data_IF_223619762410
#
_entry.id   IF_223619762410
#
_cell.length_a   1.000
_cell.length_b   1.000
_cell.length_c   1.000
_cell.angle_alpha   90.00
_cell.angle_beta   90.00
_cell.angle_gamma   90.00
#
_symmetry.space_group_name_H-M   'P 1'
#
loop_
_entity.id
_entity.type
_entity.pdbx_description
1 polymer ?
#
# COMPACT_ATOMS: atom_id res chain seq x y z
N UNK A 1 17.16 -19.95 32.46
CA UNK A 1 17.53 -18.64 32.53
C UNK A 1 18.03 -17.57 31.59
N UNK A 2 18.69 -18.09 30.38
CA UNK A 2 19.47 -17.49 29.03
C UNK A 2 18.22 -17.29 28.08
N UNK A 3 17.01 -16.88 28.59
CA UNK A 3 15.64 -16.57 27.62
C UNK A 3 15.28 -15.55 27.87
N UNK A 4 15.00 -14.83 29.38
CA UNK A 4 14.52 -13.82 29.43
C UNK A 4 15.53 -12.37 29.22
N UNK A 5 17.00 -12.46 29.34
CA UNK A 5 18.30 -11.81 29.22
C UNK A 5 18.13 -11.48 27.51
N UNK A 6 18.11 -12.52 26.64
CA UNK A 6 18.22 -12.39 25.39
C UNK A 6 16.97 -11.72 24.62
N UNK A 7 15.50 -12.13 25.26
CA UNK A 7 14.42 -11.32 25.20
C UNK A 7 14.39 -9.77 25.22
N UNK A 8 15.09 -9.39 26.77
CA UNK A 8 15.05 -8.36 26.86
C UNK A 8 16.31 -7.46 26.43
N UNK A 9 17.29 -8.17 25.90
CA UNK A 9 18.58 -7.62 25.00
C UNK A 9 17.96 -7.33 23.42
N UNK A 10 17.17 -8.56 23.31
CA UNK A 10 15.75 -8.04 21.56
C UNK A 10 15.01 -6.93 21.88
N UNK A 11 14.33 -6.57 23.12
CA UNK A 11 13.77 -5.50 23.46
C UNK A 11 14.59 -4.24 23.96
N UNK A 12 15.93 -3.95 24.28
CA UNK A 12 16.52 -2.74 25.03
C UNK A 12 17.37 -2.43 24.00
N UNK A 13 18.02 -2.94 22.66
CA UNK A 13 18.79 -3.02 21.83
C UNK A 13 17.34 -2.78 20.37
N UNK A 14 16.68 -2.22 20.31
CA UNK A 14 15.76 -1.84 18.90
C UNK A 14 16.28 -2.36 18.07
N UNK A 15 15.86 -3.74 17.52
CA UNK A 15 17.04 -3.91 16.68
C UNK A 15 16.09 -3.55 15.65
N UNK A 16 17.28 -2.63 15.13
CA UNK A 16 16.69 -2.13 14.11
C UNK A 16 17.06 -2.81 12.33
N UNK A 17 15.56 -3.00 11.96
CA UNK A 17 15.93 -3.24 10.44
C UNK A 17 17.36 -2.24 9.74
N UNK A 18 17.79 -2.55 8.66
CA UNK A 18 19.03 -1.78 8.34
C UNK A 18 18.66 -0.42 8.35
N UNK A 19 19.29 0.54 9.27
CA UNK A 19 19.30 1.65 9.39
C UNK A 19 18.67 2.63 8.38
N UNK A 20 19.58 2.28 6.92
CA UNK A 20 19.62 2.70 5.70
C UNK A 20 17.95 2.17 4.92
N UNK A 21 17.45 1.32 5.85
CA UNK A 21 15.88 1.15 4.74
C UNK A 21 14.64 2.07 5.54
N UNK A 22 14.87 2.59 6.58
CA UNK A 22 14.21 3.68 7.23
C UNK A 22 14.36 4.64 6.68
N UNK A 23 13.12 5.28 7.03
CA UNK A 23 12.89 6.60 5.70
C UNK A 23 13.16 7.69 7.04
N UNK A 24 14.09 8.18 6.34
CA UNK A 24 14.67 9.56 7.41
C UNK A 24 13.99 10.65 6.73
N UNK A 25 13.28 11.19 5.60
CA UNK A 25 13.27 12.20 5.01
C UNK A 25 11.90 12.52 4.41
N UNK A 26 11.31 13.59 4.68
CA UNK A 26 9.60 13.28 3.83
C UNK A 26 9.51 13.11 2.52
N UNK A 27 10.66 13.69 1.80
CA UNK A 27 10.96 13.90 0.31
C UNK A 27 11.22 11.84 -0.14
N UNK A 28 11.66 10.77 0.76
CA UNK A 28 11.30 10.22 0.20
C UNK A 28 10.02 9.13 0.90
N UNK A 29 9.33 9.42 1.48
CA UNK A 29 8.03 9.16 1.87
C UNK A 29 7.04 9.91 0.73
N UNK A 30 7.17 11.01 0.28
CA UNK A 30 6.37 11.45 -0.86
C UNK A 30 6.58 10.41 -2.34
N UNK A 31 8.06 10.24 -2.57
CA UNK A 31 8.78 9.62 -3.78
C UNK A 31 8.02 8.18 -3.95
N UNK A 32 7.73 7.40 -2.40
CA UNK A 32 6.97 6.11 -2.67
C UNK A 32 5.72 6.09 -2.43
N UNK A 33 4.99 7.50 -1.97
CA UNK A 33 3.77 7.59 -2.26
C UNK A 33 3.48 7.77 -3.92
N UNK A 34 4.23 8.40 -4.77
CA UNK A 34 4.17 8.59 -5.90
C UNK A 34 4.25 7.30 -7.04
N UNK A 35 5.78 6.12 -6.51
CA UNK A 35 5.68 4.88 -6.80
C UNK A 35 4.29 4.05 -6.44
N UNK A 36 3.88 4.35 -5.35
CA UNK A 36 2.72 3.29 -5.01
C UNK A 36 1.65 3.70 -5.75
N UNK A 37 1.24 4.97 -6.32
CA UNK A 37 0.39 5.28 -6.53
C UNK A 37 0.12 5.05 -8.23
N UNK A 38 1.01 5.51 -8.77
CA UNK A 38 1.31 5.18 -10.20
C UNK A 38 1.28 3.56 -10.42
N UNK A 39 1.62 2.56 -9.58
CA UNK A 39 1.93 1.33 -9.41
C UNK A 39 0.05 0.46 -9.32
N UNK A 40 -0.75 1.22 -8.56
CA UNK A 40 -1.95 0.74 -8.21
C UNK A 40 -2.68 1.28 -9.43
N UNK A 41 -2.33 2.61 -10.29
CA UNK A 41 -2.78 3.08 -11.49
C UNK A 41 -2.55 2.35 -12.47
N UNK A 42 -1.12 1.24 -12.32
CA UNK A 42 -0.96 0.91 -13.75
C UNK A 42 -1.33 -0.85 -13.70
N UNK A 43 -1.62 -1.50 -12.48
CA UNK A 43 -1.57 -2.88 -12.03
C UNK A 43 -3.45 -2.87 -11.93
N UNK A 44 -4.02 -2.32 -11.85
CA UNK A 44 -5.77 -2.02 -12.34
C UNK A 44 -6.59 -1.85 -13.51
N UNK A 45 -5.84 -1.51 -14.65
CA UNK A 45 -6.27 -1.26 -15.30
C UNK A 45 -5.69 -1.87 -17.04
N UNK A 46 -6.57 -2.12 -17.71
CA UNK A 46 -5.85 -2.79 -19.14
C UNK A 46 -5.36 -1.86 -20.32
N UNK A 47 -4.73 -2.33 -20.57
CA UNK A 47 -3.91 -1.83 -21.41
C UNK A 47 -4.27 -0.64 -22.70
N UNK A 48 -5.32 0.01 -22.56
CA UNK A 48 -5.68 0.61 -23.81
C UNK A 48 -5.38 2.16 -23.26
N UNK A 49 -5.59 2.97 -24.64
CA UNK A 49 -5.23 4.37 -25.00
C UNK A 49 -6.11 5.50 -23.80
N UNK A 50 -7.24 4.56 -23.80
CA UNK A 50 -8.34 5.32 -22.58
C UNK A 50 -7.76 5.11 -21.71
N UNK A 51 -7.42 3.96 -20.58
CA UNK A 51 -6.79 3.37 -19.24
C UNK A 51 -5.96 4.67 -19.08
N UNK A 52 -4.81 4.82 -19.88
CA UNK A 52 -3.46 5.63 -19.90
C UNK A 52 -4.08 7.07 -19.99
N UNK A 53 -4.79 7.49 -20.45
CA UNK A 53 -5.60 9.24 -20.00
C UNK A 53 -6.45 8.90 -18.59
N UNK A 54 -6.84 8.00 -18.54
CA UNK A 54 -7.23 7.92 -16.92
C UNK A 54 -6.58 7.44 -15.68
N UNK A 55 -5.32 7.49 -16.38
CA UNK A 55 -3.98 7.16 -15.26
C UNK A 55 -3.39 8.30 -15.41
N UNK A 56 -3.73 9.14 -16.17
CA UNK A 56 -2.70 10.96 -16.16
C UNK A 56 -3.77 11.43 -14.95
N UNK A 57 -5.33 11.92 -15.15
CA UNK A 57 -6.22 12.33 -14.19
C UNK A 57 -5.81 11.20 -12.72
N UNK A 58 -5.85 9.94 -12.72
CA UNK A 58 -6.33 8.98 -11.38
C UNK A 58 -4.98 9.04 -10.55
N UNK A 59 -3.97 9.37 -11.38
CA UNK A 59 -2.47 9.58 -10.22
C UNK A 59 -2.20 10.55 -9.60
N UNK A 60 -2.85 11.57 -10.07
CA UNK A 60 -3.02 13.15 -8.97
C UNK A 60 -3.58 12.68 -7.59
N UNK A 61 -4.47 12.47 -8.11
CA UNK A 61 -5.97 11.59 -6.86
C UNK A 61 -4.91 10.66 -5.99
N UNK A 62 -5.01 9.81 -6.60
CA UNK A 62 -3.72 8.68 -6.04
C UNK A 62 -2.91 8.86 -5.33
N UNK A 63 -2.13 9.74 -5.16
CA UNK A 63 -0.77 10.23 -4.89
C UNK A 63 -1.11 10.62 -3.74
N UNK A 64 -2.19 11.73 -3.70
CA UNK A 64 -2.55 12.06 -2.04
C UNK A 64 -3.14 10.77 -1.17
N UNK A 65 -4.30 10.10 -1.55
CA UNK A 65 -4.20 8.75 -0.80
C UNK A 65 -2.83 8.07 -0.21
N UNK A 66 -2.06 8.26 -0.91
CA UNK A 66 -0.65 7.11 -1.00
C UNK A 66 0.30 7.68 0.37
N UNK A 67 0.19 9.27 -0.19
CA UNK A 67 0.65 10.31 0.58
C UNK A 67 0.33 10.37 2.24
N UNK A 68 -0.96 10.28 2.23
CA UNK A 68 -1.92 10.00 3.90
C UNK A 68 -1.78 8.55 4.11
N UNK A 69 -1.60 7.25 3.80
CA UNK A 69 -0.96 6.20 3.88
C UNK A 69 0.18 5.78 4.63
N UNK A 70 1.02 6.22 3.32
CA UNK A 70 2.90 6.41 3.86
C UNK A 70 2.91 7.57 5.14
N UNK A 71 2.31 8.77 5.36
CA UNK A 71 2.25 9.20 6.18
C UNK A 71 1.79 9.18 7.91
N UNK A 72 0.45 8.44 7.71
CA UNK A 72 0.10 7.54 8.51
C UNK A 72 1.15 6.48 8.98
N UNK A 73 1.51 5.59 8.23
CA UNK A 73 2.92 4.04 8.40
C UNK A 73 4.39 4.79 8.33
N UNK A 74 5.03 5.60 8.16
CA UNK A 74 6.08 6.45 7.99
C UNK A 74 7.49 5.61 8.90
N UNK A 75 6.94 5.48 10.06
CA UNK A 75 7.59 4.54 10.75
C UNK A 75 8.02 2.84 10.37
N UNK A 76 7.25 2.30 9.59
CA UNK A 76 7.09 1.09 9.10
C UNK A 76 6.68 0.84 7.99
N UNK A 77 7.50 1.65 7.21
CA UNK A 77 7.91 2.04 5.56
C UNK A 77 8.96 1.48 5.21
N UNK A 78 9.29 0.03 4.90
CA UNK A 78 10.93 0.23 4.73
C UNK A 78 11.12 0.42 2.64
N UNK A 79 12.31 0.92 2.79
CA UNK A 79 12.55 1.18 1.22
C UNK A 79 13.97 0.53 1.00
N UNK A 80 14.00 0.11 -0.66
CA UNK A 80 15.71 -0.37 -0.98
C UNK A 80 15.46 -0.04 -2.63
N UNK A 81 16.03 1.10 -2.64
CA UNK A 81 16.27 1.78 -4.13
C UNK A 81 14.89 2.32 -4.31
N UNK A 82 14.27 1.79 -5.39
CA UNK A 82 12.36 1.93 -6.06
C UNK A 82 11.65 1.06 -5.08
N UNK A 83 12.00 0.14 -4.79
CA UNK A 83 10.81 -0.93 -3.74
C UNK A 83 10.69 -0.41 -2.51
N UNK A 84 9.56 -0.79 -2.12
CA UNK A 84 9.05 -0.23 -0.80
C UNK A 84 8.02 -1.53 -0.49
N UNK A 85 8.25 -1.61 1.09
CA UNK A 85 7.05 -2.43 1.87
C UNK A 85 6.90 -1.84 3.52
N UNK A 86 5.47 -1.85 3.71
CA UNK A 86 5.08 -1.75 4.85
C UNK A 86 4.74 -2.57 5.50
N UNK A 87 5.07 -2.63 7.02
CA UNK A 87 5.15 -3.81 8.22
C UNK A 87 4.04 -3.08 9.10
N UNK A 88 3.19 -4.35 9.32
CA UNK A 88 2.53 -3.46 10.63
C UNK A 88 2.63 -4.63 11.46
N UNK A 89 3.00 -3.92 12.70
CA UNK A 89 3.41 -5.08 14.35
C UNK A 89 2.25 -4.91 14.94
N UNK A 90 1.32 -4.25 14.79
CA UNK A 90 0.32 -4.18 16.04
C UNK A 90 0.19 -2.79 16.66
N UNK A 91 1.37 -2.08 16.62
CA UNK A 91 1.60 -0.54 17.75
C UNK A 91 0.58 0.67 17.39
N UNK A 92 0.80 1.47 17.94
CA UNK A 92 -0.02 2.88 17.53
C UNK A 92 1.27 3.41 16.31
N UNK A 93 0.93 3.42 15.05
CA UNK A 93 1.85 3.95 13.89
C UNK A 93 2.09 5.46 14.25
N UNK A 94 3.94 6.03 13.79
CA UNK A 94 3.58 7.45 14.06
C UNK A 94 3.30 8.26 12.87
N UNK A 95 2.47 8.94 13.14
CA UNK A 95 1.87 9.95 12.30
C UNK A 95 2.81 10.88 11.96
N UNK A 96 3.34 11.05 10.86
CA UNK A 96 3.99 12.46 10.16
C UNK A 96 2.82 13.78 9.59
N UNK A 97 2.63 14.04 10.82
CA UNK A 97 1.67 15.37 10.59
C UNK A 97 2.07 16.17 9.22
N UNK A 98 3.22 16.51 8.87
CA UNK A 98 3.74 16.92 7.33
C UNK A 98 3.30 16.56 6.83
N UNK A 99 3.27 15.28 5.96
CA UNK A 99 3.02 14.31 4.98
C UNK A 99 1.09 14.35 5.31
N UNK A 100 1.02 13.72 6.41
CA UNK A 100 -0.31 13.70 6.34
C UNK A 100 -1.56 14.63 5.74
N UNK A 101 -1.06 15.85 6.12
CA UNK A 101 -1.72 17.03 6.19
C UNK A 101 -1.56 17.70 4.42
N UNK A 102 0.09 17.43 4.08
CA UNK A 102 0.17 17.54 2.61
C UNK A 102 -1.00 16.87 1.53
N UNK A 103 -0.70 15.05 1.95
CA UNK A 103 -2.13 14.42 1.38
C UNK A 103 -3.01 14.76 1.44
N UNK A 104 -3.67 15.10 2.43
CA UNK A 104 -4.78 15.69 2.32
C UNK A 104 -5.04 17.13 1.88
N UNK A 105 -4.49 18.18 1.89
CA UNK A 105 -4.41 19.20 0.86
C UNK A 105 -4.29 19.26 -0.29
N UNK A 106 -3.37 18.46 -0.63
CA UNK A 106 -3.34 18.16 -2.06
C UNK A 106 -3.82 17.29 -2.59
N UNK A 107 -4.76 16.17 -2.49
CA UNK A 107 -5.98 15.52 -2.30
C UNK A 107 -7.32 16.28 -2.91
N UNK A 108 -7.25 17.34 -1.86
CA UNK A 108 -8.60 18.71 -1.74
C UNK A 108 -8.24 19.42 -3.42
N UNK A 109 -7.13 19.76 -3.23
CA UNK A 109 -6.68 20.94 -4.21
C UNK A 109 -6.73 20.26 -5.62
N UNK A 110 -6.43 18.62 -5.54
CA UNK A 110 -6.76 17.95 -7.24
C UNK A 110 -7.84 17.67 -7.34
N UNK A 111 -8.81 17.48 -6.28
CA UNK A 111 -9.92 17.63 -6.33
C UNK A 111 -10.65 18.70 -7.00
N UNK A 112 -10.40 19.64 -6.16
CA UNK A 112 -11.05 21.17 -6.79
C UNK A 112 -10.08 21.76 -8.20
N UNK A 113 -9.08 21.28 -8.37
CA UNK A 113 -8.91 21.82 -10.19
C UNK A 113 -9.50 20.76 -11.03
N UNK A 114 -9.75 19.77 -10.67
CA UNK A 114 -10.20 18.56 -11.69
C UNK A 114 -12.06 19.50 -11.77
N UNK A 115 -12.80 19.49 -10.68
CA UNK A 115 -13.66 20.04 -11.09
C UNK A 115 -14.25 21.61 -11.06
N UNK A 116 -13.20 22.69 -10.69
CA UNK A 116 -13.02 24.03 -10.88
C UNK A 116 -12.93 24.67 -12.04
N UNK A 117 -11.44 23.84 -12.72
CA UNK A 117 -10.56 24.23 -13.51
C UNK A 117 -11.54 24.22 -15.10
N UNK A 118 -12.74 23.77 -14.84
CA UNK A 118 -13.23 23.42 -16.35
C UNK A 118 -14.18 24.44 -16.23
N UNK A 119 -15.22 24.73 -15.00
CA UNK A 119 -16.23 25.74 -14.61
C UNK A 119 -15.61 26.96 -15.01
N UNK A 120 -14.17 27.19 -14.40
CA UNK A 120 -13.94 28.54 -14.57
C UNK A 120 -13.50 28.75 -16.03
N UNK A 121 -13.17 27.69 -16.78
CA UNK A 121 -12.79 28.42 -18.02
C UNK A 121 -13.86 28.13 -19.18
N UNK A 122 -15.07 27.64 -18.90
CA UNK A 122 -16.23 27.63 -19.79
C UNK A 122 -17.31 29.34 -19.15
N UNK A 123 -16.98 29.69 -17.41
CA UNK A 123 -16.86 30.82 -17.59
C UNK A 123 -16.69 32.03 -17.60
N UNK A 124 -15.28 31.94 -18.18
CA UNK A 124 -15.07 32.87 -18.99
C UNK A 124 -14.78 33.11 -20.68
N UNK A 125 -15.21 31.83 -20.84
CA UNK A 125 -15.58 31.89 -22.53
C UNK A 125 -16.99 32.66 -22.59
N UNK A 126 -17.75 32.06 -21.54
CA UNK A 126 -19.24 32.84 -21.36
C UNK A 126 -19.29 34.32 -21.05
N UNK A 127 -18.42 34.78 -20.55
CA UNK A 127 -18.57 36.06 -19.86
C UNK A 127 -17.84 37.18 -21.16
N UNK A 128 -16.96 35.85 -21.73
CA UNK A 128 -16.22 36.94 -23.59
C UNK A 128 -17.34 36.85 -24.69
N UNK A 129 -18.51 36.02 -24.38
CA UNK A 129 -19.11 35.82 -25.47
C UNK A 129 -19.14 34.89 -26.71
N UNK A 130 -18.01 34.16 -26.47
CA UNK A 130 -17.66 33.39 -26.89
C UNK A 130 -18.87 32.00 -27.23
N UNK A 131 -19.37 31.41 -27.40
CA UNK A 131 -20.28 30.55 -27.77
C UNK A 131 -19.25 29.06 -27.80
N UNK A 132 -19.31 28.69 -26.41
CA UNK A 132 -18.84 27.21 -26.22
C UNK A 132 -19.70 26.31 -26.75
N UNK A 133 -18.61 25.19 -28.17
CA UNK A 133 -19.96 24.78 -29.19
C UNK A 133 -20.46 23.49 -28.00
N UNK A 134 -21.61 23.30 -28.36
CA UNK A 134 -22.31 21.66 -27.41
C UNK A 134 -21.82 20.43 -27.55
N UNK A 135 -20.72 20.12 -28.32
CA UNK A 135 -19.96 19.65 -27.83
C UNK A 135 -18.93 19.44 -27.31
N UNK A 136 -18.22 20.85 -26.80
CA UNK A 136 -17.50 20.82 -25.20
C UNK A 136 -18.42 20.70 -24.02
N UNK A 137 -19.62 21.13 -24.11
CA UNK A 137 -20.38 20.79 -23.05
C UNK A 137 -20.49 19.37 -22.57
N UNK A 138 -21.15 18.27 -23.87
CA UNK A 138 -21.61 17.16 -23.63
C UNK A 138 -19.85 16.12 -23.22
N UNK A 139 -18.72 16.97 -24.07
CA UNK A 139 -17.66 16.38 -23.23
C UNK A 139 -17.49 16.34 -21.55
N UNK A 140 -18.14 17.90 -21.05
CA UNK A 140 -17.40 17.45 -20.14
C UNK A 140 -18.78 17.36 -19.35
N UNK A 141 -19.54 17.39 -19.49
CA UNK A 141 -21.03 16.40 -18.98
C UNK A 141 -20.72 14.87 -19.02
N UNK A 142 -19.86 14.38 -20.12
CA UNK A 142 -19.87 12.84 -20.24
C UNK A 142 -18.57 12.53 -19.59
N UNK A 143 -17.69 13.58 -19.09
CA UNK A 143 -15.99 13.38 -18.36
C UNK A 143 -16.77 13.36 -17.00
N UNK A 144 -17.73 14.17 -16.91
CA UNK A 144 -18.09 14.14 -15.09
C UNK A 144 -19.17 12.92 -14.92
N UNK A 145 -19.74 12.26 -16.03
CA UNK A 145 -20.49 11.27 -15.60
C UNK A 145 -19.50 9.77 -15.81
N UNK A 146 -18.33 9.89 -16.28
CA UNK A 146 -17.51 8.90 -16.28
C UNK A 146 -16.51 8.91 -15.01
N UNK A 147 -16.38 10.23 -14.73
CA UNK A 147 -15.62 10.29 -13.08
C UNK A 147 -16.40 10.06 -12.24
N UNK A 148 -17.65 10.33 -12.17
CA UNK A 148 -19.01 9.49 -10.74
C UNK A 148 -18.64 8.17 -11.02
N UNK A 149 -18.95 7.98 -12.58
CA UNK A 149 -19.25 6.29 -12.59
C UNK A 149 -18.21 5.45 -12.09
N UNK A 150 -17.16 6.03 -12.69
CA UNK A 150 -16.10 5.25 -12.30
C UNK A 150 -15.36 5.14 -10.68
N UNK A 151 -15.73 6.06 -9.69
CA UNK A 151 -15.76 6.80 -8.48
C UNK A 151 -17.12 5.44 -8.04
N UNK A 152 -17.75 5.39 -8.46
CA UNK A 152 -19.28 4.54 -8.24
C UNK A 152 -18.97 3.01 -8.46
N UNK A 153 -18.36 2.84 -9.40
CA UNK A 153 -17.90 1.52 -10.24
C UNK A 153 -16.35 0.77 -9.24
N UNK A 154 -15.88 1.48 -9.01
CA UNK A 154 -14.81 1.30 -8.34
C UNK A 154 -15.33 0.72 -6.35
N UNK A 155 -16.18 1.70 -6.04
CA UNK A 155 -17.46 1.57 -4.59
C UNK A 155 -18.12 0.36 -5.02
N UNK A 156 -18.52 0.22 -6.26
CA UNK A 156 -19.67 -1.32 -6.15
C UNK A 156 -18.62 -2.02 -6.42
N UNK A 157 -17.35 -2.20 -6.86
CA UNK A 157 -16.41 -3.16 -7.47
C UNK A 157 -15.40 -3.34 -5.64
N UNK A 158 -15.43 -2.30 -4.83
CA UNK A 158 -15.40 -2.52 -3.35
C UNK A 158 -16.02 -3.49 -2.67
N UNK A 159 -17.85 -3.44 -3.09
CA UNK A 159 -18.54 -3.59 -2.44
C UNK A 159 -19.08 -5.22 -2.75
N UNK A 160 -18.83 -5.27 -4.48
CA UNK A 160 -18.64 -6.80 -4.51
C UNK A 160 -17.99 -7.64 -3.93
N UNK A 161 -16.67 -6.99 -3.49
CA UNK A 161 -15.76 -7.67 -3.35
C UNK A 161 -16.17 -8.25 -2.01
N UNK A 162 -16.26 -7.20 -0.89
CA UNK A 162 -17.31 -7.16 0.28
C UNK A 162 -18.25 -8.31 0.38
N UNK A 163 -18.98 -8.42 -0.70
CA UNK A 163 -20.02 -9.37 -0.73
C UNK A 163 -19.63 -10.60 -0.97
N UNK A 164 -18.42 -11.29 -1.67
CA UNK A 164 -17.86 -12.11 -1.62
C UNK A 164 -16.93 -12.71 -0.64
N UNK A 165 -16.25 -11.69 -0.03
CA UNK A 165 -15.54 -11.98 1.38
C UNK A 165 -16.25 -11.45 2.56
N UNK A 166 -17.02 -12.26 3.12
CA UNK A 166 -18.18 -11.62 4.15
C UNK A 166 -17.93 -10.68 5.73
N UNK A 167 -16.00 -10.91 5.28
CA UNK A 167 -15.18 -10.36 6.64
C UNK A 167 -13.89 -9.60 5.51
N UNK A 168 -13.86 -8.47 5.34
CA UNK A 168 -12.79 -7.33 4.65
C UNK A 168 -11.58 -8.10 5.46
N UNK A 169 -10.41 -8.56 4.26
CA UNK A 169 -9.10 -9.07 4.84
C UNK A 169 -8.60 -8.41 5.62
N UNK A 170 -8.64 -7.14 6.37
CA UNK A 170 -7.72 -6.22 6.87
C UNK A 170 -8.38 -6.84 8.16
N UNK A 171 -9.39 -6.59 9.13
CA UNK A 171 -9.87 -7.38 10.46
C UNK A 171 -9.65 -8.29 10.39
N UNK A 172 -9.73 -9.64 9.23
CA UNK A 172 -9.34 -11.10 9.60
C UNK A 172 -7.66 -11.51 9.68
N UNK A 173 -6.81 -10.52 8.77
CA UNK A 173 -5.73 -10.73 8.65
C UNK A 173 -4.95 -9.90 10.45
N UNK A 174 -5.66 -8.42 11.10
CA UNK A 174 -5.43 -8.16 12.31
C UNK A 174 -5.29 -9.07 13.23
N UNK A 175 -6.65 -9.58 13.02
CA UNK A 175 -6.90 -10.94 14.38
C UNK A 175 -6.44 -12.25 14.20
N UNK A 176 -5.98 -12.99 13.15
CA UNK A 176 -4.90 -13.77 12.89
C UNK A 176 -3.31 -13.23 13.53
N UNK A 177 -2.67 -11.70 12.98
CA UNK A 177 -1.42 -11.64 13.72
C UNK A 177 -1.72 -11.20 15.33
N UNK A 178 -2.78 -10.90 15.56
CA UNK A 178 -2.77 -10.94 17.11
C UNK A 178 -2.50 -12.10 17.55
N UNK A 179 -3.25 -13.64 16.80
CA UNK A 179 -2.94 -14.54 18.21
C UNK A 179 -1.41 -15.03 17.38
N UNK A 180 -0.70 -14.36 16.51
CA UNK A 180 0.40 -15.12 16.17
C UNK A 180 1.51 -14.06 17.24
N UNK A 181 1.12 -12.93 17.20
CA UNK A 181 1.58 -12.35 18.28
C UNK A 181 1.43 -12.67 20.21
N UNK A 182 0.58 -13.29 20.37
CA UNK A 182 0.57 -14.37 21.57
C UNK A 182 1.81 -15.33 21.53
N UNK A 183 2.20 -16.01 20.22
CA UNK A 183 3.27 -17.03 20.01
C UNK A 183 4.82 -16.22 19.84
N UNK A 184 4.69 -15.43 19.71
CA UNK A 184 6.37 -14.60 19.66
C UNK A 184 5.81 -13.12 18.54
N UNK A 185 6.90 -12.91 17.60
CA UNK A 185 7.13 -11.65 16.75
C UNK A 185 6.12 -11.71 15.36
N UNK A 186 4.65 -11.01 15.19
CA UNK A 186 3.92 -11.09 14.24
C UNK A 186 3.89 -9.56 13.07
N UNK A 187 3.67 -9.82 12.07
CA UNK A 187 3.82 -8.59 11.29
C UNK A 187 2.88 -8.82 9.96
N UNK A 188 1.92 -8.28 9.96
CA UNK A 188 1.18 -7.84 8.64
C UNK A 188 2.06 -6.99 7.45
N UNK A 189 2.28 -7.51 6.09
CA UNK A 189 3.05 -7.09 4.80
C UNK A 189 1.06 -6.06 4.63
N UNK A 190 1.52 -4.69 4.38
CA UNK A 190 0.21 -4.00 4.04
C UNK A 190 0.25 -3.62 2.79
N UNK A 191 1.66 -3.57 2.24
CA UNK A 191 2.06 -2.50 0.71
C UNK A 191 3.18 -3.61 0.55
N UNK A 192 3.49 -3.80 -0.74
CA UNK A 192 4.44 -4.01 -1.30
C UNK A 192 4.70 -3.01 -3.15
N UNK A 193 5.47 -2.50 -3.33
CA UNK A 193 5.89 -1.57 -4.46
C UNK A 193 6.94 -1.26 -4.66
N UNK A 194 7.03 -1.91 -6.24
CA UNK A 194 8.59 -1.75 -7.17
C UNK A 194 8.28 -0.97 -8.23
N UNK A 195 9.48 -0.48 -8.36
CA UNK A 195 9.77 0.61 -9.36
C UNK A 195 10.89 -0.37 -10.77
N UNK A 196 11.30 -1.38 -10.32
CA UNK A 196 11.61 -2.55 -11.06
C UNK A 196 11.04 -4.09 -11.34
N UNK A 197 11.58 -4.73 -12.15
CA UNK A 197 11.29 -6.70 -11.66
C UNK A 197 12.55 -6.66 -10.82
N UNK A 198 12.53 -7.58 -10.09
CA UNK A 198 13.08 -7.91 -8.95
C UNK A 198 13.58 -7.25 -7.45
N UNK A 199 13.10 -6.32 -7.80
CA UNK A 199 13.66 -5.05 -6.86
C UNK A 199 13.28 -5.78 -5.06
N UNK A 200 11.27 -6.11 -5.53
CA UNK A 200 10.82 -6.49 -4.49
C UNK A 200 11.71 -8.21 -4.13
N UNK A 201 11.80 -8.64 -5.02
CA UNK A 201 12.61 -9.93 -4.52
C UNK A 201 14.11 -9.59 -2.98
N UNK A 202 13.87 -8.60 -4.01
CA UNK A 202 15.67 -8.18 -3.49
C UNK A 202 15.78 -7.49 -1.69
N UNK A 203 14.49 -6.72 -2.06
CA UNK A 203 14.03 -5.80 -0.38
C UNK A 203 13.63 -6.85 0.21
N UNK A 204 12.96 -8.05 -0.07
CA UNK A 204 12.60 -9.03 0.76
C UNK A 204 13.64 -10.26 1.38
N UNK A 205 14.88 -10.23 0.52
CA UNK A 205 15.85 -10.78 0.71
C UNK A 205 16.61 -10.03 2.18
N UNK A 206 16.74 -8.67 2.21
CA UNK A 206 17.25 -7.79 3.09
C UNK A 206 16.40 -7.76 4.26
N UNK A 207 15.38 -7.86 4.28
CA UNK A 207 14.33 -7.77 5.41
C UNK A 207 14.28 -9.59 5.96
N UNK A 208 14.68 -10.15 5.01
CA UNK A 208 14.64 -11.74 5.71
C UNK A 208 15.33 -12.44 6.64
N UNK A 209 16.79 -11.91 6.54
CA UNK A 209 17.71 -12.59 7.88
C UNK A 209 17.13 -11.45 9.33
N UNK A 210 16.48 -10.40 9.50
CA UNK A 210 15.75 -9.73 10.39
C UNK A 210 14.80 -10.14 10.91
N UNK A 211 14.10 -10.72 10.05
CA UNK A 211 12.35 -11.82 10.37
C UNK A 211 12.93 -13.15 11.00
N UNK A 212 14.04 -14.03 10.16
CA UNK A 212 14.92 -15.17 11.18
C UNK A 212 15.05 -14.62 12.38
N UNK A 213 16.38 -13.91 12.63
CA UNK A 213 17.00 -13.25 13.78
C UNK A 213 15.73 -12.79 14.96
N UNK A 214 14.47 -12.42 14.52
CA UNK A 214 13.46 -12.50 15.52
C UNK A 214 11.98 -13.73 16.00
N UNK A 215 12.45 -14.65 15.03
CA UNK A 215 11.86 -15.85 15.24
C UNK A 215 10.13 -15.39 14.52
N UNK A 216 10.58 -14.80 13.68
CA UNK A 216 8.85 -13.80 13.33
C UNK A 216 8.02 -14.70 11.95
N UNK A 217 7.06 -14.37 12.33
CA UNK A 217 5.63 -14.59 11.58
C UNK A 217 5.35 -13.32 10.76
N UNK A 218 5.33 -13.08 9.07
CA UNK A 218 5.11 -12.19 8.63
C UNK A 218 3.82 -12.87 7.57
N UNK A 219 2.81 -12.30 8.02
CA UNK A 219 1.15 -12.60 6.99
C UNK A 219 0.93 -11.55 6.18
N UNK A 220 0.28 -12.09 4.85
CA UNK A 220 -0.30 -11.26 3.71
C UNK A 220 -1.13 -11.23 3.05
N UNK A 221 -1.66 -10.87 2.29
CA UNK A 221 -2.88 -11.14 1.64
C UNK A 221 -2.49 -10.42 0.00
N UNK A 222 -2.36 -11.12 -0.78
CA UNK A 222 -2.10 -10.72 -2.18
C UNK A 222 -3.06 -10.23 -2.52
N UNK A 223 -3.11 -8.96 -3.42
CA UNK A 223 -3.95 -7.99 -4.27
C UNK A 223 -4.46 -9.28 -5.55
N UNK A 224 -3.88 -9.86 -6.00
CA UNK A 224 -3.82 -10.86 -7.31
C UNK A 224 -3.26 -12.08 -6.71
N UNK A 225 -4.07 -13.44 -7.05
CA UNK A 225 -3.48 -14.63 -7.46
C UNK A 225 -2.49 -14.69 -8.16
N UNK A 226 -1.93 -14.35 -8.83
CA UNK A 226 -0.39 -14.32 -9.72
C UNK A 226 0.43 -14.40 -8.55
N UNK A 227 -0.26 -13.74 -7.72
CA UNK A 227 1.38 -13.37 -6.38
C UNK A 227 1.65 -14.45 -6.05
N UNK A 228 0.31 -15.17 -5.77
CA UNK A 228 0.56 -16.44 -4.69
C UNK A 228 1.78 -16.96 -4.57
N UNK A 229 1.73 -17.78 -6.14
CA UNK A 229 3.03 -18.15 -6.50
C UNK A 229 4.44 -17.89 -6.49
N UNK A 230 4.48 -16.63 -6.63
CA UNK A 230 5.37 -15.57 -6.65
C UNK A 230 6.26 -15.74 -4.65
N UNK A 231 5.42 -15.60 -4.31
CA UNK A 231 5.52 -15.43 -2.74
C UNK A 231 5.61 -16.91 -1.74
N UNK A 232 4.92 -17.61 -2.50
CA UNK A 232 5.58 -19.38 -2.09
C UNK A 232 7.01 -19.95 -2.93
N UNK A 233 7.41 -19.17 -4.16
CA UNK A 233 8.74 -19.18 -4.33
C UNK A 233 9.93 -18.78 -3.76
N UNK A 234 9.25 -17.51 -2.89
CA UNK A 234 10.52 -16.58 -1.97
C UNK A 234 10.16 -17.51 -0.18
N UNK A 235 9.55 -18.83 -0.37
CA UNK A 235 9.54 -18.96 1.07
C UNK A 235 7.65 -18.88 1.88
N UNK A 236 6.86 -18.68 1.13
CA UNK A 236 5.51 -18.48 1.97
C UNK A 236 4.65 -19.60 2.03
N UNK A 237 4.01 -19.72 2.75
CA UNK A 237 2.85 -20.80 2.49
C UNK A 237 1.91 -20.59 2.67
N UNK A 238 0.93 -21.20 2.23
CA UNK A 238 -0.57 -20.66 2.39
C UNK A 238 -0.90 -21.14 3.81
N UNK A 239 -1.72 -20.14 4.50
CA UNK A 239 -2.18 -20.58 5.65
C UNK A 239 -3.26 -21.26 5.82
N UNK A 240 -3.37 -22.15 6.71
CA UNK A 240 -4.54 -23.07 6.57
C UNK A 240 -5.90 -22.79 7.27
N UNK A 241 -6.71 -22.63 6.46
CA UNK A 241 -8.01 -21.77 6.75
C UNK A 241 -8.63 -20.48 6.34
N UNK A 242 -7.76 -19.66 5.17
CA UNK A 242 -7.64 -18.61 4.79
C UNK A 242 -7.41 -19.28 2.62
N UNK A 243 -8.15 -18.65 1.45
CA UNK A 243 -7.91 -19.31 0.56
C UNK A 243 -7.16 -18.50 -0.29
N UNK A 244 -6.51 -17.45 0.64
CA UNK A 244 -5.35 -16.54 -0.11
C UNK A 244 -4.77 -15.70 0.60
N UNK A 245 -4.31 -16.09 1.49
CA UNK A 245 -3.51 -15.81 2.77
C UNK A 245 -2.23 -16.52 3.15
N UNK A 246 -0.96 -15.97 2.65
CA UNK A 246 0.43 -16.19 2.60
C UNK A 246 0.89 -16.13 3.82
N UNK A 247 1.54 -16.44 4.44
CA UNK A 247 2.83 -16.42 6.31
C UNK A 247 3.79 -17.11 5.52
N UNK A 248 4.86 -16.34 6.03
CA UNK A 248 6.33 -16.62 6.15
C UNK A 248 6.30 -16.63 7.81
N UNK A 249 6.12 -17.75 7.93
CA UNK A 249 6.71 -18.32 9.58
C UNK A 249 8.25 -18.86 9.83
N UNK A 250 9.22 -17.90 10.56
CA UNK A 250 10.65 -18.20 10.82
C UNK A 250 10.72 -18.76 12.07
N UNK A 251 9.66 -18.77 12.75
CA UNK A 251 10.13 -19.87 14.00
C UNK A 251 10.33 -21.53 13.84
N UNK A 252 9.81 -21.68 12.89
CA UNK A 252 9.94 -23.39 12.40
C UNK A 252 11.49 -23.35 12.45
N UNK A 253 12.10 -22.82 11.79
CA UNK A 253 13.68 -22.65 11.09
C UNK A 253 14.77 -22.70 12.49
N UNK A 254 14.56 -22.15 14.04
CA UNK A 254 14.98 -22.62 15.27
C UNK A 254 14.48 -23.63 15.79
N UNK A 255 13.41 -24.05 15.52
CA UNK A 255 13.05 -25.85 16.27
C UNK A 255 13.72 -26.71 15.60
N UNK A 256 13.87 -26.68 14.60
CA UNK A 256 14.78 -27.76 13.69
C UNK A 256 15.99 -27.80 14.27
N UNK A 257 17.07 -26.58 14.28
CA UNK A 257 18.54 -26.41 15.03
C UNK A 257 18.54 -26.72 15.98
N UNK A 258 17.49 -27.25 17.23
CA UNK A 258 17.60 -27.18 18.24
C UNK A 258 17.02 -28.70 18.94
N UNK A 259 17.04 -29.19 17.52
CA UNK A 259 17.12 -31.07 17.43
C UNK A 259 17.86 -31.81 17.37
N UNK A 260 19.52 -31.31 17.06
CA UNK A 260 20.68 -31.72 16.68
C UNK A 260 21.40 -31.29 17.86
#
# INVERSE_FOLDING_TARGET
>A
MASDEVAKLAQARGFAYPAELRLRWPWQLARIAVVRARRLSVLGQPNTASARMLGWIGVPALVGMQMVMVGRTSDRVYQWRSASVTLDDGRKAQIRPVLWLTGVIGGIATQMVILLLPILVIAVLLTRGIQVPPIILAILELAMVVYFLSVVIAEVARDHRRKREPESPLPLLERRRNQLAEEGAAWLLTSLACGRKGQARHLFGLLTPSWQAQAAVVVLYPAEESLIEVYRRWGGQLDTGAQRRIVFDYRSDLRSTNQT
#
